data_IF_007785844161
#
_entry.id   IF_007785844161
#
_cell.length_a   1.000
_cell.length_b   1.000
_cell.length_c   1.000
_cell.angle_alpha   90.00
_cell.angle_beta   90.00
_cell.angle_gamma   90.00
#
_symmetry.space_group_name_H-M   'P 1'
#
loop_
_entity.id
_entity.type
_entity.pdbx_description
1 polymer ?
#
# COMPACT_ATOMS: atom_id res chain seq x y z
N UNK A 1 -17.75 18.14 5.06
CA UNK A 1 -17.01 17.59 6.18
C UNK A 1 -18.17 16.46 6.08
N UNK A 2 -19.58 16.19 6.79
CA UNK A 2 -19.86 14.99 6.62
C UNK A 2 -19.75 13.90 6.27
N UNK A 3 -19.53 13.52 5.21
CA UNK A 3 -19.34 12.46 4.32
C UNK A 3 -17.80 11.73 5.10
N UNK A 4 -17.28 12.06 5.23
CA UNK A 4 -15.66 11.77 5.77
C UNK A 4 -16.06 10.76 7.31
N UNK A 5 -16.96 11.82 7.89
CA UNK A 5 -17.40 11.03 9.68
C UNK A 5 -17.77 9.53 8.95
N UNK A 6 -18.84 9.68 8.21
CA UNK A 6 -19.69 8.66 7.94
C UNK A 6 -18.71 7.04 7.54
N UNK A 7 -17.86 7.70 6.50
CA UNK A 7 -17.32 6.61 5.98
C UNK A 7 -15.97 6.07 7.07
N UNK A 8 -15.48 7.34 7.45
CA UNK A 8 -14.51 6.82 9.01
C UNK A 8 -15.11 5.98 10.41
N UNK A 9 -16.62 6.16 10.25
CA UNK A 9 -16.77 5.12 11.63
C UNK A 9 -17.55 3.65 10.78
N UNK A 10 -17.68 3.88 9.01
CA UNK A 10 -17.87 2.68 8.48
C UNK A 10 -16.71 1.94 8.86
N UNK A 11 -15.28 2.39 8.69
CA UNK A 11 -14.37 1.32 8.35
C UNK A 11 -13.90 1.40 9.76
N UNK A 12 -14.37 2.07 10.51
CA UNK A 12 -13.47 1.79 12.33
C UNK A 12 -14.87 0.46 12.09
N UNK A 13 -16.18 0.53 12.26
CA UNK A 13 -16.85 -0.78 12.50
C UNK A 13 -16.48 -2.26 11.79
N UNK A 14 -15.61 -1.95 10.35
CA UNK A 14 -15.18 -3.13 9.85
C UNK A 14 -14.17 -3.52 10.63
N UNK A 15 -13.87 -2.96 10.47
CA UNK A 15 -12.25 -3.06 11.57
C UNK A 15 -12.41 -3.93 13.14
N UNK A 16 -13.31 -3.17 14.02
CA UNK A 16 -13.91 -3.46 15.13
C UNK A 16 -14.18 -5.00 15.34
N UNK A 17 -14.76 -5.28 14.02
CA UNK A 17 -15.50 -6.70 14.06
C UNK A 17 -15.05 -7.45 13.22
N UNK A 18 -13.83 -7.07 13.14
CA UNK A 18 -12.18 -8.27 12.64
C UNK A 18 -12.35 -8.32 11.28
N UNK A 19 -13.25 -7.61 10.30
CA UNK A 19 -13.00 -7.75 8.88
C UNK A 19 -12.04 -7.50 8.00
N UNK A 20 -10.96 -8.30 8.66
CA UNK A 20 -9.35 -7.82 8.16
C UNK A 20 -9.78 -7.88 6.78
N UNK A 21 -10.08 -9.70 6.09
CA UNK A 21 -9.82 -9.51 4.71
C UNK A 21 -10.08 -8.32 3.86
N UNK A 22 -11.82 -7.90 3.98
CA UNK A 22 -12.77 -6.84 3.50
C UNK A 22 -11.82 -5.54 3.37
N UNK A 23 -11.40 -5.01 4.58
CA UNK A 23 -10.17 -4.36 4.77
C UNK A 23 -9.05 -4.30 3.79
N UNK A 24 -8.48 -5.72 4.19
CA UNK A 24 -7.31 -6.00 3.27
C UNK A 24 -7.21 -5.54 1.67
N UNK A 25 -8.30 -6.52 0.94
CA UNK A 25 -9.33 -6.25 -0.18
C UNK A 25 -8.96 -4.66 -0.61
N UNK A 26 -10.12 -4.30 0.16
CA UNK A 26 -10.73 -2.98 -0.31
C UNK A 26 -9.06 -1.93 -0.45
N UNK A 27 -8.31 -1.97 0.91
CA UNK A 27 -6.95 -1.04 0.71
C UNK A 27 -6.29 -1.64 -0.43
N UNK A 28 -5.77 -3.35 -0.84
CA UNK A 28 -5.02 -3.28 -2.36
C UNK A 28 -5.68 -3.04 -3.52
N UNK A 29 -7.09 -2.47 -3.62
CA UNK A 29 -7.95 -2.20 -4.95
C UNK A 29 -7.84 -0.70 -4.68
N UNK A 30 -7.46 0.28 -4.40
CA UNK A 30 -6.82 1.35 -4.03
C UNK A 30 -5.24 1.63 -4.25
N UNK A 31 -4.58 0.77 -3.67
CA UNK A 31 -2.55 1.14 -3.56
C UNK A 31 -2.62 1.47 -4.80
N UNK A 32 -2.02 2.74 -5.24
CA UNK A 32 -1.19 2.83 -6.13
C UNK A 32 0.16 2.17 -6.52
N UNK A 33 -0.01 1.53 -7.88
CA UNK A 33 0.85 1.02 -8.60
C UNK A 33 0.99 -0.67 -8.16
N UNK A 34 -0.26 -0.91 -7.73
CA UNK A 34 -0.12 -2.25 -7.38
C UNK A 34 -0.70 -3.17 -8.46
N UNK A 35 0.85 -4.29 -8.06
CA UNK A 35 0.59 -5.14 -9.15
C UNK A 35 1.16 -4.54 -10.48
N UNK A 36 1.70 -3.01 -10.61
CA UNK A 36 1.92 -2.62 -11.94
C UNK A 36 3.91 -1.91 -11.96
N UNK A 37 4.58 -2.73 -12.59
CA UNK A 37 6.23 -2.10 -12.35
C UNK A 37 6.16 -0.66 -12.48
N UNK A 38 6.82 0.33 -12.06
CA UNK A 38 6.70 1.66 -11.64
C UNK A 38 8.39 1.91 -10.86
N UNK A 39 8.92 3.13 -10.87
CA UNK A 39 9.55 3.61 -10.41
C UNK A 39 9.79 4.36 -8.83
N UNK A 40 10.29 3.92 -8.19
CA UNK A 40 10.71 4.19 -6.53
C UNK A 40 11.97 4.64 -6.09
N UNK A 41 12.22 6.08 -5.47
CA UNK A 41 13.23 5.65 -4.61
C UNK A 41 13.67 5.47 -3.08
N UNK A 42 14.67 4.63 -3.05
CA UNK A 42 15.32 5.03 -1.74
C UNK A 42 16.44 5.76 -1.88
N UNK A 43 16.81 6.35 -0.38
CA UNK A 43 18.57 6.91 -0.39
C UNK A 43 18.70 7.49 -1.34
N UNK A 44 18.26 8.55 -2.12
CA UNK A 44 18.74 9.16 -3.43
C UNK A 44 18.67 7.89 -4.40
N UNK A 45 18.49 6.78 -4.61
CA UNK A 45 18.91 5.58 -5.50
C UNK A 45 17.46 5.53 -6.39
N UNK A 46 17.30 5.10 -7.31
CA UNK A 46 16.35 5.24 -8.22
C UNK A 46 16.22 3.78 -8.69
N UNK A 47 15.24 2.88 -8.26
CA UNK A 47 15.01 1.78 -9.17
C UNK A 47 13.23 1.55 -9.62
N UNK A 48 13.21 0.55 -10.20
CA UNK A 48 12.22 -0.72 -10.86
C UNK A 48 11.78 -1.70 -9.56
N UNK A 49 10.21 -1.64 -9.29
CA UNK A 49 9.45 -2.59 -8.44
C UNK A 49 7.92 -2.64 -8.71
N UNK A 50 7.88 -3.72 -8.33
CA UNK A 50 6.22 -3.78 -8.40
C UNK A 50 5.96 -4.46 -7.10
N UNK A 51 4.78 -3.47 -6.52
CA UNK A 51 4.04 -3.37 -5.47
C UNK A 51 3.16 -4.89 -5.10
N UNK A 52 3.47 -6.12 -5.07
CA UNK A 52 3.07 -6.93 -4.63
C UNK A 52 1.85 -7.27 -3.27
N UNK A 53 1.75 -6.09 -2.71
CA UNK A 53 0.93 -6.25 -2.05
C UNK A 53 1.66 -5.33 -0.28
N UNK A 54 0.72 -5.78 0.50
CA UNK A 54 0.98 -5.34 2.10
C UNK A 54 1.25 -6.55 3.02
N UNK A 55 1.99 -6.97 3.89
CA UNK A 55 1.69 -8.31 4.67
C UNK A 55 0.79 -7.55 5.75
N UNK A 56 0.41 -8.48 7.03
CA UNK A 56 -1.06 -8.21 7.91
C UNK A 56 -0.31 -7.26 8.81
N UNK A 57 0.56 -6.68 9.10
CA UNK A 57 0.87 -5.73 9.89
C UNK A 57 1.64 -4.20 9.20
N UNK A 58 0.55 -4.37 8.01
CA UNK A 58 0.90 -3.16 7.36
C UNK A 58 2.28 -2.82 6.46
N UNK A 59 2.96 -3.93 6.66
CA UNK A 59 4.28 -3.36 5.58
C UNK A 59 4.45 -3.51 4.20
N UNK A 60 4.57 -2.95 3.62
CA UNK A 60 4.74 -2.72 2.09
C UNK A 60 5.70 -3.61 1.71
N UNK A 61 5.00 -5.15 1.08
CA UNK A 61 6.07 -6.19 -0.13
C UNK A 61 5.84 -5.87 -1.27
N UNK A 62 7.02 -5.48 -2.14
CA UNK A 62 7.29 -5.16 -3.68
C UNK A 62 8.19 -6.27 -4.02
N UNK A 63 8.39 -6.61 -5.22
CA UNK A 63 9.34 -7.54 -6.04
C UNK A 63 10.22 -6.29 -6.89
N UNK A 64 11.58 -6.74 -6.36
CA UNK A 64 12.53 -6.45 -6.61
C UNK A 64 13.52 -7.41 -7.47
N UNK A 65 13.97 -7.04 -9.11
CA UNK A 65 14.79 -8.31 -9.36
C UNK A 65 14.46 -9.43 -9.32
N UNK A 66 12.92 -9.87 -8.70
CA UNK A 66 12.87 -11.37 -8.65
C UNK A 66 13.34 -12.08 -7.31
N UNK A 67 13.47 -10.71 -6.55
CA UNK A 67 12.65 -10.61 -5.11
C UNK A 67 12.11 -10.21 -4.33
N UNK A 68 11.28 -10.54 -2.82
CA UNK A 68 10.59 -9.54 -2.65
C UNK A 68 10.99 -8.82 -1.50
N UNK A 69 10.73 -7.74 -1.16
CA UNK A 69 11.42 -6.98 -0.22
C UNK A 69 10.19 -6.36 1.13
N UNK A 70 10.93 -5.78 2.01
CA UNK A 70 9.56 -5.41 2.64
C UNK A 70 9.89 -3.80 3.12
N UNK A 71 8.57 -2.80 2.85
CA UNK A 71 9.45 -1.58 3.32
C UNK A 71 8.20 -0.79 4.21
N UNK A 72 8.86 -0.50 4.89
CA UNK A 72 8.13 0.27 6.50
C UNK A 72 7.96 1.84 5.83
N UNK A 73 7.15 2.63 6.70
CA UNK A 73 6.53 4.05 6.54
C UNK A 73 7.62 4.66 6.25
N UNK A 74 7.49 5.66 5.10
CA UNK A 74 8.52 6.34 4.63
C UNK A 74 9.74 5.48 3.84
N UNK A 75 9.92 4.46 3.62
CA UNK A 75 11.61 4.21 2.97
C UNK A 75 11.31 4.32 1.71
N UNK A 76 10.13 4.66 0.89
CA UNK A 76 10.27 4.89 -0.23
C UNK A 76 9.61 5.49 -0.92
N UNK A 77 9.96 6.44 -1.90
CA UNK A 77 9.48 7.56 -2.57
C UNK A 77 8.80 7.03 -3.70
N UNK A 78 7.64 8.07 -4.09
CA UNK A 78 6.86 7.14 -5.52
C UNK A 78 7.32 8.48 -6.23
N UNK A 79 7.86 8.06 -7.81
CA UNK A 79 8.69 8.84 -8.67
C UNK A 79 7.23 9.12 -9.65
N UNK A 80 6.92 10.12 -9.80
CA UNK A 80 5.64 10.38 -10.14
C UNK A 80 6.21 10.87 -11.83
N UNK A 81 6.09 10.11 -12.84
CA UNK A 81 6.55 10.63 -14.79
C UNK A 81 5.07 11.28 -14.97
N UNK A 82 5.29 12.85 -15.03
CA UNK A 82 4.75 13.72 -15.44
C UNK A 82 3.88 13.76 -16.57
#
# INVERSE_FOLDING_TARGET
MEKIFVYMEKYYLNLKTSKYSFLQETYLKQLLNFDTPAMYQQNGRVFEGIIKGVRENGILAMEIDGEIHDFNFKEIEYIHTK
#
